data_IF_981127161631
#
_entry.id   IF_981127161631
#
_cell.length_a   1.000
_cell.length_b   1.000
_cell.length_c   1.000
_cell.angle_alpha   90.00
_cell.angle_beta   90.00
_cell.angle_gamma   90.00
#
_symmetry.space_group_name_H-M   'P 1'
#
loop_
_entity.id
_entity.type
_entity.pdbx_description
1 polymer ?
#
# COMPACT_ATOMS: atom_id res chain seq x y z
N UNK A 1 9.92 -6.62 -10.46
CA UNK A 1 11.25 -6.96 -9.46
C UNK A 1 12.14 -6.43 -9.92
N UNK A 2 12.48 -5.71 -11.24
CA UNK A 2 13.83 -5.97 -11.51
C UNK A 2 14.50 -4.48 -10.61
N UNK A 3 13.71 -3.50 -10.12
CA UNK A 3 14.70 -2.58 -9.49
C UNK A 3 15.42 -3.08 -8.30
N UNK A 4 15.03 -3.94 -7.48
CA UNK A 4 15.44 -4.93 -6.47
C UNK A 4 16.38 -5.59 -6.99
N UNK A 5 16.55 -6.35 -8.07
CA UNK A 5 17.30 -7.35 -8.86
C UNK A 5 18.68 -6.38 -9.40
N UNK A 6 18.36 -5.11 -9.93
CA UNK A 6 19.70 -4.43 -10.36
C UNK A 6 19.81 -3.83 -9.16
N UNK A 7 19.67 -3.27 -8.39
CA UNK A 7 20.07 -3.08 -6.84
C UNK A 7 20.48 -4.39 -6.10
N UNK A 8 20.60 -5.06 -6.47
CA UNK A 8 21.33 -5.96 -5.91
C UNK A 8 21.09 -6.17 -4.41
N UNK A 9 19.69 -5.74 -3.65
CA UNK A 9 19.42 -5.85 -2.67
C UNK A 9 18.35 -6.76 -1.61
N UNK A 10 18.49 -7.71 -2.22
CA UNK A 10 17.08 -8.95 -2.49
C UNK A 10 17.04 -9.25 -1.36
N UNK A 11 18.20 -9.55 -0.13
CA UNK A 11 18.04 -10.50 1.11
C UNK A 11 17.55 -9.28 1.84
N UNK A 12 17.29 -8.15 1.45
CA UNK A 12 17.00 -6.46 2.16
C UNK A 12 15.14 -6.30 2.25
N UNK A 13 15.02 -6.76 0.72
CA UNK A 13 13.45 -6.50 0.46
C UNK A 13 12.43 -7.59 0.72
N UNK A 14 11.39 -7.24 1.23
CA UNK A 14 9.92 -8.29 1.21
C UNK A 14 9.10 -7.77 0.40
N UNK A 15 8.87 -7.72 -0.63
CA UNK A 15 7.86 -7.26 -1.64
C UNK A 15 6.91 -7.98 -1.40
N UNK A 16 5.49 -7.68 -1.25
CA UNK A 16 4.07 -8.00 -1.04
C UNK A 16 3.41 -7.44 -2.35
N UNK A 17 2.47 -8.22 -2.96
CA UNK A 17 1.55 -7.79 -4.02
C UNK A 17 0.51 -8.01 -3.62
N UNK A 18 0.24 -6.94 -2.83
CA UNK A 18 -1.21 -6.63 -2.13
C UNK A 18 -1.34 -4.80 -1.62
N UNK A 19 -2.44 -4.76 -2.13
CA UNK A 19 -2.89 -3.22 -1.61
C UNK A 19 -3.05 -2.97 -0.22
N UNK A 20 -2.59 -1.86 0.00
CA UNK A 20 -2.64 -1.66 1.21
C UNK A 20 -4.40 -0.18 1.52
N UNK A 21 -4.77 -0.72 2.98
CA UNK A 21 -6.66 -0.13 3.30
C UNK A 21 -6.71 -0.28 5.03
N UNK A 22 -8.02 0.63 5.23
CA UNK A 22 -8.36 -0.07 6.74
C UNK A 22 -8.45 -1.05 7.00
N UNK A 23 -8.66 -2.27 6.14
CA UNK A 23 -9.12 -3.70 6.77
C UNK A 23 -8.63 -4.81 5.42
N UNK A 24 -9.00 -6.05 6.28
CA UNK A 24 -8.62 -7.15 5.21
C UNK A 24 -9.83 -7.35 4.34
N UNK A 25 -10.09 -7.59 2.98
CA UNK A 25 -10.50 -7.69 1.73
C UNK A 25 -10.04 -8.40 0.71
N UNK A 26 -10.72 -7.92 -0.36
CA UNK A 26 -10.27 -8.11 -2.08
C UNK A 26 -11.49 -7.04 -2.20
N UNK A 27 -10.25 -5.85 -3.29
CA UNK A 27 -10.94 -4.68 -3.76
C UNK A 27 -10.60 -4.88 -5.35
N UNK A 28 -11.69 -4.47 -6.48
CA UNK A 28 -11.38 -4.81 -8.04
C UNK A 28 -10.55 -3.14 -8.51
N UNK A 29 -9.67 -3.05 -8.93
CA UNK A 29 -8.97 -2.23 -9.62
C UNK A 29 -8.87 -2.59 -10.77
N UNK A 30 -9.30 -1.36 -11.90
CA UNK A 30 -9.24 -1.52 -13.36
C UNK A 30 -7.83 -1.46 -13.64
N UNK A 31 -7.83 -2.29 -14.95
CA UNK A 31 -6.71 -2.34 -15.75
C UNK A 31 -6.42 -2.08 -16.73
N UNK A 32 -5.96 -0.34 -16.58
CA UNK A 32 -5.77 0.36 -17.86
C UNK A 32 -4.80 0.20 -18.19
N UNK A 33 -4.32 0.42 -19.30
CA UNK A 33 -2.54 0.45 -19.45
C UNK A 33 -1.55 1.33 -19.67
N UNK A 34 -2.34 2.22 -18.48
CA UNK A 34 -1.44 3.63 -17.98
C UNK A 34 -1.66 3.84 -17.07
N UNK A 35 -0.68 4.81 -16.86
CA UNK A 35 -0.13 5.00 -14.76
C UNK A 35 -0.74 4.95 -13.53
N UNK A 36 -2.11 4.63 -14.34
CA UNK A 36 -3.77 5.08 -13.23
C UNK A 36 -4.72 4.22 -12.77
N UNK A 37 -4.38 3.28 -12.70
CA UNK A 37 -5.27 1.78 -12.15
C UNK A 37 -6.00 2.68 -10.79
N UNK A 38 -7.45 3.21 -11.06
CA UNK A 38 -8.42 3.37 -10.13
C UNK A 38 -8.96 2.25 -9.47
N UNK A 39 -9.89 2.50 -8.48
CA UNK A 39 -10.77 1.70 -7.68
C UNK A 39 -11.63 1.20 -9.07
N UNK A 40 -12.31 0.48 -8.85
CA UNK A 40 -13.90 0.25 -9.68
C UNK A 40 -15.26 0.86 -9.31
N UNK A 41 -16.00 1.49 -9.75
CA UNK A 41 -16.29 2.22 -9.32
C UNK A 41 -18.09 1.62 -9.55
N UNK A 42 -18.49 1.36 -11.33
CA UNK A 42 -19.40 0.63 -11.82
C UNK A 42 -18.96 0.16 -12.77
N UNK A 43 -19.48 -0.93 -12.98
CA UNK A 43 -19.59 -1.63 -14.70
C UNK A 43 -18.74 -1.32 -15.84
N UNK A 44 -17.18 -1.70 -15.19
CA UNK A 44 -15.81 -1.83 -15.80
C UNK A 44 -15.99 -3.25 -16.12
N UNK A 45 -15.06 -3.66 -17.27
CA UNK A 45 -15.03 -5.20 -17.90
C UNK A 45 -13.94 -5.29 -17.75
N UNK A 46 -12.44 -4.57 -17.53
CA UNK A 46 -11.33 -4.98 -17.52
C UNK A 46 -10.72 -4.53 -15.86
N UNK A 47 -11.33 -5.50 -15.08
CA UNK A 47 -11.05 -5.40 -13.45
C UNK A 47 -9.91 -6.75 -13.10
N UNK A 48 -8.67 -6.54 -12.07
CA UNK A 48 -8.40 -7.65 -11.69
C UNK A 48 -8.73 -7.26 -9.89
N UNK A 49 -9.06 -8.55 -8.91
CA UNK A 49 -9.58 -8.87 -8.08
C UNK A 49 -8.10 -8.65 -6.98
N UNK A 50 -7.91 -7.79 -6.50
CA UNK A 50 -6.25 -7.43 -5.59
C UNK A 50 -7.27 -7.66 -3.80
N UNK A 51 -5.62 -8.14 -3.61
CA UNK A 51 -6.10 -8.64 -1.73
C UNK A 51 -5.47 -7.36 -1.50
N UNK A 52 -6.15 -7.08 -0.30
CA UNK A 52 -6.18 -5.86 0.49
C UNK A 52 -6.14 -6.14 2.22
N UNK A 53 -5.46 -5.46 2.56
CA UNK A 53 -4.72 -5.73 4.24
C UNK A 53 -4.35 -4.06 4.71
N UNK A 54 -5.09 -4.01 6.12
CA UNK A 54 -4.24 -3.46 6.73
C UNK A 54 -2.47 -3.17 7.34
N UNK A 55 -1.87 -2.37 7.08
CA UNK A 55 -0.81 -2.25 7.58
C UNK A 55 -0.28 -2.92 9.27
N UNK A 56 -0.72 -2.46 9.78
CA UNK A 56 -0.60 -2.97 11.13
C UNK A 56 -0.58 -4.50 10.90
N UNK A 57 -1.74 -4.95 10.66
CA UNK A 57 -1.92 -6.47 10.13
C UNK A 57 -1.11 -7.23 10.03
N UNK A 58 -0.11 -6.37 8.66
CA UNK A 58 0.88 -7.16 7.92
C UNK A 58 1.86 -6.48 8.45
N UNK A 59 2.37 -5.62 9.63
CA UNK A 59 3.50 -5.57 10.55
C UNK A 59 3.28 -6.64 12.04
N UNK A 60 2.06 -7.05 12.16
CA UNK A 60 2.39 -7.49 13.82
C UNK A 60 3.40 -8.48 14.07
N UNK A 61 4.07 -9.29 13.10
CA UNK A 61 4.85 -10.38 13.21
C UNK A 61 6.46 -9.60 12.69
N UNK A 62 6.72 -8.41 12.20
CA UNK A 62 7.94 -7.71 11.87
C UNK A 62 8.12 -6.32 12.70
N UNK A 63 9.71 -6.35 12.63
CA UNK A 63 10.40 -4.92 13.50
C UNK A 63 9.18 -3.52 12.56
N UNK A 64 8.32 -2.72 13.49
CA UNK A 64 7.98 -1.65 13.83
C UNK A 64 9.21 -0.81 12.33
N UNK A 65 8.53 -0.16 11.58
CA UNK A 65 9.47 0.68 10.71
C UNK A 65 9.94 2.00 11.62
N UNK A 66 11.32 2.29 11.22
CA UNK A 66 11.67 3.77 12.14
C UNK A 66 11.39 4.68 11.00
N UNK A 67 11.41 4.67 9.41
CA UNK A 67 10.95 5.79 8.50
C UNK A 67 9.56 4.66 7.65
N UNK A 68 8.50 5.40 6.95
CA UNK A 68 7.84 4.97 5.99
C UNK A 68 7.43 5.86 5.03
N UNK A 69 7.19 5.67 4.13
CA UNK A 69 6.67 6.54 2.32
C UNK A 69 5.38 5.48 2.01
N UNK A 70 4.20 6.68 2.12
CA UNK A 70 3.34 6.46 1.67
C UNK A 70 2.86 7.22 0.50
N UNK A 71 2.93 6.41 -1.07
CA UNK A 71 2.93 6.80 -1.78
C UNK A 71 1.65 6.03 -3.04
N UNK A 72 0.17 6.56 -2.74
CA UNK A 72 -0.51 5.46 -3.10
C UNK A 72 -1.91 6.04 -3.95
N UNK A 73 -2.13 5.55 -5.30
CA UNK A 73 -3.27 6.79 -6.01
C UNK A 73 -4.55 6.45 -5.87
N UNK A 74 -5.20 7.38 -4.38
CA UNK A 74 -6.37 7.65 -4.28
C UNK A 74 -7.13 6.55 -2.91
N UNK A 75 -5.96 5.85 -2.27
CA UNK A 75 -6.49 5.83 -0.79
C UNK A 75 -5.57 5.54 0.00
N UNK A 76 -5.46 6.91 0.04
CA UNK A 76 -4.43 7.27 0.92
C UNK A 76 -4.93 7.15 2.26
N UNK A 77 -5.85 7.45 2.74
CA UNK A 77 -6.85 7.95 4.04
C UNK A 77 -7.27 6.41 4.27
N UNK A 78 -7.58 5.66 3.18
CA UNK A 78 -8.03 4.65 4.10
C UNK A 78 -6.02 3.80 4.35
N UNK A 79 -4.99 3.77 3.95
CA UNK A 79 -3.81 2.81 4.05
C UNK A 79 -3.96 3.78 5.61
N UNK A 80 -4.08 4.86 5.74
CA UNK A 80 -3.52 6.12 7.45
C UNK A 80 -4.55 5.13 8.29
N UNK A 81 -6.14 4.90 7.90
CA UNK A 81 -6.75 4.33 9.19
C UNK A 81 -6.08 3.10 9.10
N UNK A 82 -5.64 2.19 8.18
CA UNK A 82 -5.27 0.76 8.40
C UNK A 82 -3.82 0.83 9.30
N UNK A 83 -3.13 1.67 9.35
CA UNK A 83 -1.49 2.28 9.91
C UNK A 83 -1.80 2.55 11.54
N UNK A 84 -2.82 2.66 12.38
CA UNK A 84 -3.01 3.50 13.56
C UNK A 84 -1.89 2.96 14.13
N UNK A 85 -1.64 1.84 14.59
CA UNK A 85 -0.71 1.33 15.36
C UNK A 85 0.70 1.81 15.32
N UNK A 86 0.74 1.22 13.81
CA UNK A 86 1.94 1.47 13.22
C UNK A 86 2.51 3.15 13.29
N UNK A 87 1.50 4.30 13.00
CA UNK A 87 2.12 5.74 12.90
C UNK A 87 1.93 6.18 14.58
N UNK A 88 1.25 4.74 15.70
CA UNK A 88 1.57 5.99 16.67
C UNK A 88 2.80 5.44 17.90
N UNK A 89 4.00 3.93 17.30
CA UNK A 89 4.97 3.70 17.69
C UNK A 89 5.77 4.55 17.41
N UNK A 90 6.79 4.20 18.69
CA UNK A 90 7.74 5.59 19.15
C UNK A 90 8.52 5.41 18.75
N UNK A 91 9.12 4.10 17.82
CA UNK A 91 10.01 3.70 16.68
C UNK A 91 9.80 4.69 15.73
N UNK A 92 8.99 4.64 14.91
CA UNK A 92 8.46 5.43 13.82
C UNK A 92 8.91 7.23 14.03
N UNK A 93 10.12 7.27 13.03
CA UNK A 93 10.73 8.48 13.34
C UNK A 93 10.50 9.91 12.19
N UNK A 94 10.07 9.00 11.02
CA UNK A 94 9.53 9.98 9.70
C UNK A 94 8.77 9.30 8.83
N UNK A 95 7.47 9.70 8.60
CA UNK A 95 6.33 9.88 7.49
C UNK A 95 6.74 10.65 6.20
N UNK A 96 6.88 10.09 5.05
CA UNK A 96 6.75 11.47 3.83
C UNK A 96 5.46 10.17 3.56
N UNK A 97 4.76 11.32 2.95
CA UNK A 97 3.42 11.29 2.31
C UNK A 97 2.81 11.78 1.07
N UNK A 98 2.51 11.25 -0.14
CA UNK A 98 2.02 11.87 -0.59
C UNK A 98 1.21 12.04 -0.78
N UNK A 99 0.38 13.11 -0.99
CA UNK A 99 -1.54 13.21 -0.80
C UNK A 99 -1.60 13.91 -2.08
N UNK A 100 -2.74 13.26 -3.27
CA UNK A 100 -3.33 13.61 -4.71
C UNK A 100 -4.23 14.44 -4.51
N UNK A 101 -4.65 14.55 -3.63
CA UNK A 101 -6.16 15.44 -3.40
C UNK A 101 -7.57 15.18 -3.58
N UNK A 102 -7.39 13.84 -3.76
CA UNK A 102 -8.74 13.07 -3.77
C UNK A 102 -9.37 11.78 -2.52
N UNK A 103 -8.25 11.42 -1.78
CA UNK A 103 -8.62 11.12 -0.50
C UNK A 103 -9.43 11.38 0.72
#
# INVERSE_FOLDING_TARGET
MDNVLINKIQDKVKALNIGLSSSKGLLKFTQELDAVDHLVTENETNTIDVEINSLDSILITEQFPVLIKIDVEGFETEVLNGATITLADKTLKVTIIELKGSG
#
